data_IF_812270322219
#
_entry.id   IF_812270322219
#
_cell.length_a   1.000
_cell.length_b   1.000
_cell.length_c   1.000
_cell.angle_alpha   90.00
_cell.angle_beta   90.00
_cell.angle_gamma   90.00
#
_symmetry.space_group_name_H-M   'P 1'
#
loop_
_entity.id
_entity.type
_entity.pdbx_description
1 polymer ?
#
# COMPACT_ATOMS: atom_id res chain seq x y z
N UNK A 1 -24.39 -13.24 -62.81
CA UNK A 1 -23.90 -13.83 -61.42
C UNK A 1 -23.50 -14.74 -61.00
N UNK A 2 -23.23 -16.12 -61.25
CA UNK A 2 -23.40 -17.66 -61.79
C UNK A 2 -22.09 -17.67 -62.24
N UNK A 3 -21.62 -16.91 -63.43
CA UNK A 3 -20.25 -17.13 -63.86
C UNK A 3 -18.70 -16.68 -63.05
N UNK A 4 -18.90 -15.56 -62.39
CA UNK A 4 -18.12 -15.46 -61.25
C UNK A 4 -17.81 -15.74 -60.57
N UNK A 5 -18.84 -16.74 -59.68
CA UNK A 5 -19.24 -17.37 -58.95
C UNK A 5 -18.14 -18.71 -59.23
N UNK A 6 -18.68 -19.38 -60.33
CA UNK A 6 -17.91 -20.52 -60.77
C UNK A 6 -16.28 -20.69 -61.11
N UNK A 7 -15.91 -19.17 -61.15
CA UNK A 7 -14.89 -18.47 -62.04
C UNK A 7 -13.73 -18.49 -60.61
N UNK A 8 -14.13 -17.81 -59.58
CA UNK A 8 -14.09 -17.85 -57.83
C UNK A 8 -13.37 -19.78 -57.54
N UNK A 9 -14.80 -20.38 -57.69
CA UNK A 9 -14.81 -21.98 -57.22
C UNK A 9 -13.46 -22.43 -58.11
N UNK A 10 -13.07 -22.28 -59.09
CA UNK A 10 -12.42 -23.21 -59.98
C UNK A 10 -11.03 -22.36 -59.40
N UNK A 11 -10.84 -21.37 -58.81
CA UNK A 11 -9.59 -20.84 -58.62
C UNK A 11 -9.12 -21.32 -57.40
N UNK A 12 -9.94 -21.15 -56.30
CA UNK A 12 -10.26 -21.74 -55.13
C UNK A 12 -10.24 -23.31 -54.95
N UNK A 13 -10.50 -24.26 -55.79
CA UNK A 13 -10.60 -25.48 -56.33
C UNK A 13 -9.78 -25.89 -56.57
N UNK A 14 -8.19 -25.00 -57.03
CA UNK A 14 -7.10 -25.85 -57.51
C UNK A 14 -6.18 -26.23 -56.29
N UNK A 15 -5.41 -27.42 -56.45
CA UNK A 15 -4.54 -28.09 -55.54
C UNK A 15 -3.86 -27.12 -54.83
N UNK A 16 -2.91 -25.79 -55.94
CA UNK A 16 -2.37 -25.05 -55.19
C UNK A 16 -2.79 -24.28 -54.58
N UNK A 17 -4.27 -23.64 -54.43
CA UNK A 17 -4.82 -22.44 -53.68
C UNK A 17 -5.05 -22.99 -52.29
N UNK A 18 -5.56 -24.49 -52.65
CA UNK A 18 -5.70 -25.40 -50.61
C UNK A 18 -3.99 -24.95 -50.41
N UNK A 19 -3.14 -25.70 -50.99
CA UNK A 19 -1.91 -25.88 -50.46
C UNK A 19 -1.09 -24.30 -49.94
N UNK A 20 -1.53 -23.45 -50.34
CA UNK A 20 -1.53 -21.96 -49.94
C UNK A 20 -2.17 -21.34 -48.85
N UNK A 21 -3.88 -21.95 -48.38
CA UNK A 21 -4.33 -21.96 -47.46
C UNK A 21 -3.87 -22.84 -46.52
N UNK A 22 -3.34 -24.22 -46.61
CA UNK A 22 -2.91 -24.85 -45.19
C UNK A 22 -1.58 -24.27 -45.01
N UNK A 23 -0.72 -23.72 -45.69
CA UNK A 23 0.35 -23.09 -45.05
C UNK A 23 0.10 -22.01 -44.63
N UNK A 24 0.05 -21.31 -44.69
CA UNK A 24 -1.22 -19.69 -44.12
C UNK A 24 -1.63 -20.09 -42.96
N UNK A 25 -2.34 -21.31 -42.65
CA UNK A 25 -3.18 -21.73 -41.36
C UNK A 25 -2.09 -22.38 -40.38
N UNK A 26 -1.18 -23.37 -40.92
CA UNK A 26 -0.10 -23.31 -40.49
C UNK A 26 0.60 -22.79 -39.54
N UNK A 27 1.01 -21.95 -40.46
CA UNK A 27 1.61 -20.71 -39.96
C UNK A 27 1.73 -20.17 -39.30
N UNK A 28 0.26 -19.58 -39.64
CA UNK A 28 -0.49 -18.59 -38.25
C UNK A 28 -0.32 -19.52 -37.13
N UNK A 29 -0.78 -20.50 -37.05
CA UNK A 29 -1.24 -21.19 -35.62
C UNK A 29 0.87 -21.68 -35.17
N UNK A 30 1.60 -21.41 -35.91
CA UNK A 30 2.97 -21.86 -35.00
C UNK A 30 3.53 -20.47 -34.51
N UNK A 31 2.93 -18.96 -35.29
CA UNK A 31 3.28 -17.98 -34.89
C UNK A 31 2.80 -17.79 -33.37
N UNK A 32 1.07 -17.96 -33.40
CA UNK A 32 0.32 -18.18 -32.17
C UNK A 32 1.34 -18.99 -30.77
N UNK A 33 1.60 -20.14 -31.20
CA UNK A 33 2.22 -21.43 -30.25
C UNK A 33 3.34 -20.95 -30.03
N UNK A 34 4.54 -20.11 -31.15
CA UNK A 34 5.64 -19.07 -30.52
C UNK A 34 5.62 -18.03 -29.61
N UNK A 35 4.21 -17.31 -30.11
CA UNK A 35 3.61 -16.45 -29.03
C UNK A 35 3.24 -16.98 -27.56
N UNK A 36 2.29 -17.75 -27.53
CA UNK A 36 2.10 -18.22 -26.58
C UNK A 36 3.01 -18.89 -25.62
N UNK A 37 4.17 -19.89 -25.89
CA UNK A 37 5.36 -20.28 -25.46
C UNK A 37 6.17 -18.93 -24.77
N UNK A 38 6.15 -18.10 -25.27
CA UNK A 38 7.02 -17.05 -24.98
C UNK A 38 6.37 -16.26 -23.76
N UNK A 39 5.11 -16.03 -23.97
CA UNK A 39 4.30 -15.25 -23.28
C UNK A 39 4.29 -16.32 -21.89
N UNK A 40 3.90 -17.39 -21.82
CA UNK A 40 3.96 -18.71 -20.31
C UNK A 40 5.36 -18.71 -19.84
N UNK A 41 6.36 -18.27 -20.57
CA UNK A 41 7.51 -18.64 -19.96
C UNK A 41 8.02 -17.49 -19.14
N UNK A 42 7.17 -16.26 -18.38
CA UNK A 42 6.85 -15.82 -17.13
C UNK A 42 7.58 -16.07 -15.89
N UNK A 43 8.25 -16.22 -15.52
CA UNK A 43 9.27 -16.97 -14.50
C UNK A 43 8.70 -16.47 -13.20
N UNK A 44 7.87 -17.71 -12.12
CA UNK A 44 7.27 -16.88 -11.52
C UNK A 44 7.82 -17.24 -10.28
N UNK A 45 9.11 -16.52 -9.70
CA UNK A 45 9.73 -16.44 -8.96
C UNK A 45 8.77 -15.43 -8.06
N UNK A 46 8.15 -14.28 -8.22
CA UNK A 46 7.48 -13.53 -7.38
C UNK A 46 6.72 -13.91 -6.49
N UNK A 47 5.83 -15.60 -6.28
CA UNK A 47 5.20 -16.17 -5.77
C UNK A 47 5.62 -15.77 -4.35
N UNK A 48 6.69 -16.38 -4.53
CA UNK A 48 7.20 -17.10 -2.69
C UNK A 48 7.69 -15.63 -2.38
N UNK A 49 8.05 -14.81 -2.98
CA UNK A 49 8.59 -13.48 -1.93
C UNK A 49 7.20 -12.54 -1.43
N UNK A 50 6.52 -12.75 -2.06
CA UNK A 50 5.41 -12.34 -1.85
C UNK A 50 4.50 -12.83 -0.70
N UNK A 51 4.49 -14.50 -0.89
CA UNK A 51 4.31 -15.23 0.23
C UNK A 51 4.91 -15.10 1.65
N UNK A 52 6.08 -15.42 1.39
CA UNK A 52 6.58 -15.04 2.64
C UNK A 52 7.00 -13.36 3.18
N UNK A 53 6.62 -12.55 2.28
CA UNK A 53 5.79 -11.18 3.13
C UNK A 53 4.51 -11.31 3.80
N UNK A 54 3.34 -11.73 3.16
CA UNK A 54 2.54 -11.85 3.46
C UNK A 54 2.68 -12.82 4.98
N UNK A 55 3.09 -14.23 4.88
CA UNK A 55 3.19 -14.79 6.25
C UNK A 55 4.07 -14.30 7.07
N UNK A 56 4.70 -13.24 6.61
CA UNK A 56 5.33 -12.39 8.31
C UNK A 56 4.47 -11.80 9.14
N UNK A 57 3.68 -11.43 8.49
CA UNK A 57 2.60 -9.90 8.48
C UNK A 57 1.32 -10.60 9.49
N UNK A 58 0.53 -11.80 8.50
CA UNK A 58 -0.29 -11.63 8.51
C UNK A 58 -0.95 -12.74 10.18
N UNK A 59 -0.40 -12.72 10.34
CA UNK A 59 -0.86 -13.10 11.77
C UNK A 59 -1.32 -11.68 13.21
N UNK A 60 -0.72 -10.92 13.26
CA UNK A 60 -0.78 -9.74 13.79
C UNK A 60 -1.99 -8.98 13.10
N UNK A 61 -1.68 -9.18 11.97
CA UNK A 61 -2.82 -8.11 11.08
C UNK A 61 -4.03 -8.58 11.35
N UNK A 62 -4.30 -10.11 10.93
CA UNK A 62 -5.26 -10.64 11.24
C UNK A 62 -5.97 -10.42 13.17
N UNK A 63 -5.52 -10.42 14.08
CA UNK A 63 -5.77 -9.68 15.13
C UNK A 63 -6.40 -8.63 15.57
N UNK A 64 -6.16 -8.03 14.88
CA UNK A 64 -6.36 -6.54 14.85
C UNK A 64 -8.08 -6.12 15.02
N UNK A 65 -8.21 -5.25 15.90
CA UNK A 65 -9.33 -4.73 16.31
C UNK A 65 -9.97 -3.54 16.98
N UNK A 66 -8.98 -2.96 17.36
CA UNK A 66 -9.18 -1.53 18.00
C UNK A 66 -7.98 -0.93 17.21
N UNK A 67 -8.39 0.79 17.65
CA UNK A 67 -7.11 1.98 16.90
C UNK A 67 -6.05 1.78 17.98
N UNK A 68 -5.62 1.27 19.35
CA UNK A 68 -4.25 0.62 19.76
C UNK A 68 -3.49 -0.22 19.25
N UNK A 69 -4.29 -0.96 18.95
CA UNK A 69 -4.04 -2.00 18.10
C UNK A 69 -3.64 -2.03 16.53
N UNK A 70 -3.91 -0.84 15.89
CA UNK A 70 -3.49 -0.74 14.69
C UNK A 70 -2.20 0.47 15.05
N UNK A 71 -1.99 1.40 16.01
CA UNK A 71 -0.89 1.74 16.18
C UNK A 71 0.21 0.48 16.50
N UNK A 72 -0.14 -0.07 17.63
CA UNK A 72 0.50 -0.79 18.08
C UNK A 72 1.21 -2.27 16.95
N UNK A 73 0.13 -2.68 16.15
CA UNK A 73 0.58 -3.38 14.56
C UNK A 73 2.43 -2.43 14.35
N UNK A 74 1.81 -1.20 13.99
CA UNK A 74 2.24 -0.26 12.81
C UNK A 74 4.00 0.16 14.20
N UNK A 75 4.03 0.47 15.17
CA UNK A 75 5.09 0.62 16.34
C UNK A 75 5.72 -0.56 16.39
N UNK A 76 5.40 -1.99 16.87
CA UNK A 76 6.16 -2.89 17.02
C UNK A 76 6.04 -4.29 16.03
N UNK A 77 5.49 -4.13 15.00
CA UNK A 77 5.51 -5.24 14.45
C UNK A 77 6.10 -4.64 12.62
N UNK A 78 5.55 -3.84 12.19
CA UNK A 78 5.63 -3.24 11.07
C UNK A 78 7.22 -2.67 10.69
N UNK A 79 6.96 -1.18 11.51
CA UNK A 79 8.46 -0.41 11.53
C UNK A 79 9.35 -1.13 11.57
N UNK A 80 9.58 -1.51 12.79
CA UNK A 80 10.81 -2.53 13.44
C UNK A 80 11.70 -3.74 12.38
N UNK A 81 10.37 -4.02 11.66
CA UNK A 81 10.43 -5.18 10.36
C UNK A 81 11.44 -4.63 9.07
N UNK A 82 10.84 -3.45 9.03
CA UNK A 82 11.36 -2.63 7.61
C UNK A 82 12.99 -1.94 8.36
N UNK A 83 13.40 -2.30 9.27
CA UNK A 83 14.82 -1.17 9.90
C UNK A 83 15.51 -2.13 10.85
N UNK A 84 15.64 -3.75 9.97
CA UNK A 84 16.66 -5.10 10.49
C UNK A 84 18.29 -4.79 10.39
N UNK A 85 19.15 -4.44 11.82
CA UNK A 85 20.23 -4.01 11.84
C UNK A 85 21.28 -5.10 12.22
N UNK A 86 20.67 -6.44 12.28
CA UNK A 86 22.17 -7.04 12.98
C UNK A 86 21.60 -8.22 11.72
N UNK A 87 22.86 -9.12 11.22
CA UNK A 87 22.76 -10.34 10.63
C UNK A 87 21.64 -11.12 11.28
N UNK A 88 21.88 -12.87 10.94
CA UNK A 88 20.59 -13.52 11.31
C UNK A 88 20.95 -13.71 12.60
N UNK A 89 22.14 -14.10 12.87
CA UNK A 89 23.11 -14.68 13.96
C UNK A 89 22.57 -13.46 14.83
N UNK A 90 22.19 -12.15 14.90
CA UNK A 90 21.94 -11.51 15.95
C UNK A 90 23.50 -10.66 16.58
N UNK A 91 24.39 -11.69 16.10
CA UNK A 91 26.38 -11.04 16.97
C UNK A 91 26.40 -9.85 16.45
N UNK A 92 26.73 -10.02 14.89
CA UNK A 92 27.18 -9.36 14.21
C UNK A 92 26.32 -8.03 13.70
N UNK A 93 26.61 -6.72 13.67
CA UNK A 93 26.06 -5.53 12.83
C UNK A 93 25.73 -5.93 11.36
N UNK A 94 24.94 -5.29 10.56
CA UNK A 94 25.10 -4.95 9.24
C UNK A 94 26.40 -4.11 8.53
N UNK A 95 27.38 -4.03 8.32
CA UNK A 95 28.22 -3.01 7.49
C UNK A 95 27.42 -1.71 6.89
N UNK A 96 27.94 -1.41 7.40
CA UNK A 96 27.31 0.42 7.12
C UNK A 96 27.23 0.74 5.46
N UNK A 97 26.66 1.06 5.00
CA UNK A 97 26.70 1.84 3.32
C UNK A 97 27.54 2.87 3.24
N UNK A 98 27.98 3.10 2.05
CA UNK A 98 29.34 4.38 1.64
C UNK A 98 28.63 5.60 2.43
N UNK A 99 27.40 6.02 2.36
CA UNK A 99 26.53 6.76 2.40
C UNK A 99 26.16 7.33 4.28
N UNK A 100 26.42 5.66 5.11
CA UNK A 100 26.29 5.84 6.45
C UNK A 100 27.47 6.32 7.15
N UNK A 101 26.95 7.16 8.32
CA UNK A 101 28.03 7.39 9.53
C UNK A 101 27.89 6.29 10.21
N UNK A 102 28.86 5.90 10.47
CA UNK A 102 29.35 5.16 12.25
C UNK A 102 28.96 5.61 13.29
N UNK A 103 27.61 5.47 14.01
CA UNK A 103 27.32 5.81 15.34
C UNK A 103 28.45 5.72 16.60
N UNK A 104 29.00 7.14 16.90
CA UNK A 104 30.08 7.00 18.03
C UNK A 104 28.68 6.78 19.05
N UNK A 105 28.71 5.72 19.25
CA UNK A 105 27.44 5.14 20.82
C UNK A 105 28.46 4.48 21.74
N UNK A 106 28.29 4.96 23.06
CA UNK A 106 29.17 3.75 23.80
C UNK A 106 28.56 2.40 23.91
N UNK A 107 29.74 1.73 24.70
CA UNK A 107 29.68 0.26 24.91
C UNK A 107 28.24 -0.16 25.14
N UNK A 108 27.71 -0.32 25.13
CA UNK A 108 26.40 -1.67 25.50
C UNK A 108 24.58 -0.98 25.04
N UNK A 109 24.31 -1.95 24.10
CA UNK A 109 22.36 -2.13 23.68
C UNK A 109 22.38 -0.40 23.58
N UNK A 110 22.84 0.20 22.23
CA UNK A 110 21.86 0.89 21.67
C UNK A 110 21.80 0.38 20.07
N UNK A 111 20.56 0.33 19.28
CA UNK A 111 20.14 -0.11 17.71
C UNK A 111 20.96 1.39 16.89
N UNK A 112 22.14 1.02 16.15
CA UNK A 112 22.34 2.24 15.33
C UNK A 112 21.44 3.06 14.45
N UNK A 113 20.58 2.36 14.13
CA UNK A 113 19.50 2.79 12.98
C UNK A 113 18.38 3.71 13.93
N UNK A 114 18.34 3.74 15.30
CA UNK A 114 17.56 4.64 15.98
C UNK A 114 17.55 6.34 15.40
N UNK A 115 18.88 6.98 15.18
CA UNK A 115 19.22 8.17 15.17
C UNK A 115 19.75 8.25 13.81
N UNK A 116 20.52 7.34 13.14
CA UNK A 116 21.68 7.17 11.96
C UNK A 116 20.30 7.31 10.65
N UNK A 117 20.61 7.45 9.89
CA UNK A 117 19.80 7.80 8.35
C UNK A 117 20.36 6.20 7.50
N UNK A 118 21.10 5.24 8.50
CA UNK A 118 21.42 3.66 8.43
C UNK A 118 20.04 3.20 7.59
N UNK A 119 20.39 2.49 6.03
CA UNK A 119 19.45 1.75 5.40
C UNK A 119 19.28 0.29 5.87
N UNK A 120 18.32 -0.32 6.44
CA UNK A 120 18.69 -1.80 6.77
C UNK A 120 17.71 -2.68 5.24
N UNK A 121 17.88 -3.77 5.84
CA UNK A 121 17.19 -4.99 5.31
C UNK A 121 16.07 -4.85 6.42
N UNK A 122 14.82 -5.45 5.22
CA UNK A 122 13.42 -5.49 6.12
C UNK A 122 13.93 -7.32 6.68
N UNK A 123 12.84 -7.60 7.63
CA UNK A 123 13.25 -8.97 8.72
C UNK A 123 13.65 -10.26 7.94
N UNK A 124 12.93 -9.96 6.86
CA UNK A 124 13.16 -11.29 5.78
C UNK A 124 15.15 -11.57 5.39
N UNK A 125 15.87 -10.13 5.37
CA UNK A 125 17.01 -10.03 5.04
C UNK A 125 17.41 -10.12 3.59
N UNK A 126 16.37 -10.16 2.72
CA UNK A 126 16.46 -9.35 1.51
C UNK A 126 15.99 -8.48 0.62
N UNK A 127 14.75 -7.94 1.34
CA UNK A 127 14.07 -6.97 0.89
C UNK A 127 14.95 -6.17 1.54
N UNK A 128 14.82 -4.75 0.39
CA UNK A 128 15.28 -3.53 1.14
C UNK A 128 14.66 -2.15 1.29
N UNK A 129 14.06 -1.67 2.17
CA UNK A 129 13.36 -0.39 2.24
C UNK A 129 13.58 0.91 0.72
N UNK A 130 12.72 1.30 0.11
CA UNK A 130 13.05 2.19 -1.05
C UNK A 130 11.94 3.47 -0.62
N UNK A 131 12.89 4.58 -0.36
CA UNK A 131 11.63 6.12 -0.22
C UNK A 131 11.58 5.70 1.39
N UNK A 132 10.55 6.34 2.03
CA UNK A 132 10.04 6.60 2.83
C UNK A 132 8.37 6.05 3.13
N UNK A 133 8.35 5.30 4.20
CA UNK A 133 6.50 4.48 4.24
C UNK A 133 5.72 5.93 4.86
N UNK A 134 4.51 5.69 4.15
CA UNK A 134 3.82 6.91 4.65
C UNK A 134 2.00 6.14 4.86
N UNK A 135 1.56 6.91 5.70
CA UNK A 135 0.16 6.40 6.08
C UNK A 135 -0.88 7.45 5.01
N UNK A 136 -1.76 6.96 4.37
CA UNK A 136 -3.01 7.60 4.07
C UNK A 136 -4.41 7.45 4.44
N UNK A 137 -5.09 8.51 5.11
CA UNK A 137 -6.13 8.33 5.67
C UNK A 137 -7.07 8.70 4.66
N UNK A 138 -8.61 7.91 4.91
CA UNK A 138 -9.96 8.95 4.22
C UNK A 138 -10.69 8.93 5.56
N UNK A 139 -11.20 9.68 5.39
CA UNK A 139 -12.49 10.33 6.46
C UNK A 139 -13.43 10.63 5.89
N UNK A 140 -14.76 10.28 6.50
CA UNK A 140 -16.09 11.21 6.16
C UNK A 140 -16.08 12.33 7.00
N UNK A 141 -16.75 13.29 5.97
CA UNK A 141 -17.34 15.03 5.98
C UNK A 141 -18.03 14.65 7.51
N UNK A 142 -18.32 15.83 7.91
CA UNK A 142 -19.97 15.92 8.63
C UNK A 142 -20.96 15.73 7.98
N UNK A 143 -21.85 15.20 8.44
CA UNK A 143 -23.26 14.75 8.59
C UNK A 143 -24.04 14.44 9.35
N UNK A 144 -25.17 15.01 9.19
CA UNK A 144 -26.38 14.38 9.93
C UNK A 144 -26.90 13.27 9.27
N UNK A 145 -26.50 12.42 10.61
CA UNK A 145 -27.17 10.82 10.88
C UNK A 145 -28.55 11.15 11.51
N UNK A 146 -29.43 10.21 11.41
CA UNK A 146 -30.76 10.08 12.12
C UNK A 146 -30.45 9.26 13.41
N UNK A 147 -30.15 9.66 14.37
CA UNK A 147 -29.99 9.18 15.45
C UNK A 147 -31.23 8.77 16.26
N UNK A 148 -31.99 7.90 16.58
CA UNK A 148 -33.35 7.99 17.43
C UNK A 148 -33.14 8.84 18.94
N UNK A 149 -34.50 9.43 19.12
CA UNK A 149 -34.47 10.64 19.54
C UNK A 149 -33.75 9.99 21.25
N UNK A 150 -33.64 9.12 21.94
CA UNK A 150 -33.21 8.14 22.77
C UNK A 150 -32.39 8.26 23.17
N UNK A 151 -31.56 8.57 22.09
CA UNK A 151 -29.44 8.32 22.10
C UNK A 151 -29.19 9.80 22.06
N UNK A 152 -30.17 10.52 21.43
CA UNK A 152 -29.47 12.21 21.37
C UNK A 152 -28.75 12.86 22.76
N UNK A 153 -29.27 12.08 24.09
CA UNK A 153 -28.66 12.82 24.94
C UNK A 153 -27.08 12.05 25.28
N UNK A 154 -26.95 11.23 24.50
CA UNK A 154 -25.54 10.16 24.55
C UNK A 154 -24.56 10.47 23.46
N UNK A 155 -24.66 11.02 22.78
CA UNK A 155 -24.28 10.71 21.60
C UNK A 155 -24.58 11.94 20.87
N UNK A 156 -23.83 12.81 20.68
CA UNK A 156 -23.94 13.97 19.68
C UNK A 156 -23.66 13.83 18.01
N UNK A 157 -23.47 12.98 18.11
CA UNK A 157 -23.05 12.48 16.19
C UNK A 157 -22.82 11.01 16.06
N UNK A 158 -23.45 10.28 14.72
CA UNK A 158 -22.90 9.41 14.39
C UNK A 158 -22.01 9.30 12.71
N UNK A 159 -21.61 8.70 12.61
CA UNK A 159 -20.89 8.40 10.99
C UNK A 159 -21.42 6.95 10.64
N UNK A 160 -21.61 6.80 9.12
CA UNK A 160 -22.11 5.92 8.52
C UNK A 160 -20.93 5.13 7.99
N UNK A 161 -21.21 4.14 7.04
CA UNK A 161 -20.62 3.80 6.28
C UNK A 161 -19.61 4.32 5.61
N UNK A 162 -18.13 4.26 4.16
CA UNK A 162 -17.40 4.90 3.76
C UNK A 162 -18.54 5.07 2.75
N UNK A 163 -18.42 6.32 1.78
CA UNK A 163 -18.82 7.01 0.29
C UNK A 163 -18.27 8.01 0.29
N UNK A 164 -17.73 7.85 -1.23
CA UNK A 164 -16.73 8.67 -1.93
C UNK A 164 -16.87 10.20 -2.04
N UNK A 165 -18.33 10.46 -2.11
CA UNK A 165 -19.20 11.51 -2.31
C UNK A 165 -19.04 12.23 -0.96
N UNK A 166 -19.09 12.07 0.23
CA UNK A 166 -18.73 12.25 1.93
C UNK A 166 -17.85 11.88 2.05
N UNK A 167 -16.46 11.91 1.03
CA UNK A 167 -15.14 12.11 1.86
C UNK A 167 -14.55 13.56 2.35
N UNK A 168 -14.42 13.76 3.46
CA UNK A 168 -13.76 15.16 4.05
C UNK A 168 -12.13 15.84 3.53
N UNK A 169 -12.75 16.35 2.68
CA UNK A 169 -11.81 16.97 1.46
C UNK A 169 -10.99 18.42 1.74
N UNK A 170 -10.87 19.25 3.16
CA UNK A 170 -10.53 20.13 3.70
C UNK A 170 -9.56 20.06 4.29
N UNK A 171 -9.00 21.27 4.86
CA UNK A 171 -7.78 21.30 5.55
C UNK A 171 -7.71 21.38 6.68
N UNK A 172 -7.04 21.16 7.67
CA UNK A 172 -7.11 20.78 9.15
C UNK A 172 -5.81 21.26 9.73
N UNK A 173 -5.38 21.65 11.06
CA UNK A 173 -4.76 21.48 11.92
C UNK A 173 -4.50 20.11 12.97
N UNK A 174 -3.76 19.88 13.01
CA UNK A 174 -3.38 18.43 14.00
C UNK A 174 -4.83 19.06 15.06
N UNK A 175 -5.23 17.39 15.22
CA UNK A 175 -5.93 17.27 16.05
C UNK A 175 -7.45 17.43 15.12
N UNK A 176 -7.34 17.85 13.78
CA UNK A 176 -8.40 17.45 12.85
C UNK A 176 -9.29 19.15 13.74
N UNK A 177 -8.35 20.34 13.98
CA UNK A 177 -8.88 21.73 13.91
C UNK A 177 -8.75 22.38 12.73
N UNK A 178 -10.40 23.49 12.38
CA UNK A 178 -10.45 24.21 11.61
C UNK A 178 -9.53 25.25 11.90
N UNK A 179 -8.25 25.46 10.76
CA UNK A 179 -7.35 26.51 10.79
C UNK A 179 -8.35 27.99 10.80
N UNK A 180 -8.06 29.05 11.84
CA UNK A 180 -8.47 30.49 11.81
C UNK A 180 -7.45 31.41 10.84
N UNK A 181 -8.40 31.51 9.59
CA UNK A 181 -8.24 32.48 8.67
C UNK A 181 -6.94 33.45 8.79
N UNK A 182 -6.93 33.70 9.16
CA UNK A 182 -5.77 34.64 9.66
C UNK A 182 -4.50 34.32 10.79
N UNK A 183 -4.28 33.27 11.59
CA UNK A 183 -3.15 32.92 12.54
C UNK A 183 -3.13 31.46 11.98
N UNK A 184 -3.38 30.52 11.06
CA UNK A 184 -2.91 29.39 10.72
C UNK A 184 -0.98 28.91 10.43
N UNK A 185 -0.72 28.17 10.99
CA UNK A 185 0.75 27.73 10.89
C UNK A 185 0.65 26.61 9.95
N UNK A 186 1.00 27.03 7.82
CA UNK A 186 0.17 26.02 6.90
C UNK A 186 1.54 25.11 7.42
N UNK A 187 3.04 25.35 7.73
CA UNK A 187 3.60 24.23 7.73
C UNK A 187 3.26 22.79 8.64
N UNK A 188 2.15 22.97 9.33
CA UNK A 188 1.76 21.98 10.14
C UNK A 188 0.67 21.24 9.46
N UNK A 189 -0.16 21.45 8.54
CA UNK A 189 -1.39 21.54 8.19
C UNK A 189 -1.78 20.51 7.43
N UNK A 190 -2.98 19.51 8.15
CA UNK A 190 -3.03 18.00 7.08
C UNK A 190 -3.97 18.52 5.90
N UNK A 191 -3.50 18.67 4.91
CA UNK A 191 -3.87 18.58 3.98
C UNK A 191 -4.53 17.52 2.63
N UNK A 192 -5.41 17.55 2.82
CA UNK A 192 -6.42 16.31 1.56
C UNK A 192 -5.55 16.78 0.07
N UNK A 193 -5.25 15.36 -0.41
CA UNK A 193 -4.46 15.14 -1.77
C UNK A 193 -5.60 14.30 -2.68
N UNK A 194 -5.72 14.64 -3.31
CA UNK A 194 -6.16 13.76 -4.44
C UNK A 194 -5.51 12.54 -4.75
N UNK A 195 -6.46 11.69 -5.75
CA UNK A 195 -5.40 10.61 -6.15
C UNK A 195 -4.34 10.61 -7.02
N UNK A 196 -4.65 11.42 -7.90
CA UNK A 196 -3.34 12.27 -8.84
C UNK A 196 -2.42 12.63 -8.29
N UNK A 197 -2.62 13.68 -7.21
CA UNK A 197 -1.49 14.23 -6.29
C UNK A 197 -0.59 13.19 -5.45
N UNK A 198 -1.67 12.07 -4.71
CA UNK A 198 -0.73 11.00 -4.19
C UNK A 198 -0.08 10.06 -4.90
N UNK A 199 -0.28 9.98 -6.50
CA UNK A 199 0.03 8.69 -7.53
C UNK A 199 -0.72 7.45 -6.46
N UNK A 200 -1.59 7.12 -6.38
CA UNK A 200 -2.35 6.32 -5.28
C UNK A 200 -3.34 6.08 -6.19
N UNK A 201 -3.57 4.66 -6.51
CA UNK A 201 -4.69 4.13 -6.72
C UNK A 201 -5.89 3.17 -5.99
N UNK A 202 -7.29 3.55 -6.10
CA UNK A 202 -8.18 2.81 -5.02
C UNK A 202 -7.36 1.08 -4.57
N UNK A 203 -7.98 0.99 -3.11
CA UNK A 203 -7.87 -0.05 -2.53
C UNK A 203 -9.35 -1.00 -1.86
N UNK A 204 -8.93 -1.84 -2.16
CA UNK A 204 -10.61 -2.67 -1.31
C UNK A 204 -9.61 -3.24 0.01
N UNK A 205 -10.83 -2.64 0.53
CA UNK A 205 -10.93 -3.43 2.27
C UNK A 205 -11.43 -4.65 2.26
N UNK A 206 -11.67 -5.50 3.37
CA UNK A 206 -11.61 -6.77 3.66
C UNK A 206 -13.26 -6.61 4.39
N UNK A 207 -13.32 -5.73 4.41
CA UNK A 207 -15.02 -6.06 4.09
C UNK A 207 -15.79 -5.63 3.25
N UNK A 208 -14.83 -5.59 1.37
CA UNK A 208 -15.30 -5.52 0.65
C UNK A 208 -15.33 -3.98 -0.49
N UNK A 209 -15.79 -3.06 0.58
CA UNK A 209 -15.55 -1.38 0.18
C UNK A 209 -14.03 -0.84 -0.63
N UNK A 210 -14.80 -0.17 -1.46
CA UNK A 210 -13.61 0.37 -2.43
C UNK A 210 -13.04 1.75 -1.72
N UNK A 211 -12.25 2.05 -1.52
CA UNK A 211 -11.35 3.31 -0.72
C UNK A 211 -11.06 3.91 -2.01
N UNK A 212 -10.52 5.47 -2.09
CA UNK A 212 -10.03 5.93 -2.93
C UNK A 212 -8.52 5.71 -2.90
N UNK A 213 -7.67 6.31 -4.18
CA UNK A 213 -6.64 6.94 -4.13
C UNK A 213 -6.37 7.96 -3.45
N UNK A 214 -7.05 8.88 -2.94
CA UNK A 214 -7.21 10.50 -2.29
C UNK A 214 -6.92 10.12 -0.89
N UNK A 215 -6.55 11.25 -0.34
CA UNK A 215 -6.43 11.27 1.65
C UNK A 215 -5.46 12.41 2.20
N UNK A 216 -5.56 11.96 3.56
CA UNK A 216 -4.39 13.00 4.46
C UNK A 216 -3.07 11.74 4.58
N UNK A 217 -2.33 12.73 4.04
CA UNK A 217 -0.93 12.01 3.79
C UNK A 217 0.08 11.74 5.35
N UNK A 218 0.58 11.32 5.61
CA UNK A 218 1.53 11.72 6.52
C UNK A 218 3.00 10.90 6.20
N UNK A 219 3.69 11.63 5.85
CA UNK A 219 5.13 10.46 5.38
C UNK A 219 6.06 10.40 6.91
N UNK A 220 6.50 9.08 7.01
CA UNK A 220 7.57 8.93 8.14
C UNK A 220 8.53 9.36 7.98
N UNK A 221 9.77 8.33 8.34
CA UNK A 221 11.03 8.39 8.11
C UNK A 221 11.76 7.65 7.88
N UNK A 222 13.18 8.16 7.38
CA UNK A 222 13.94 6.83 6.46
C UNK A 222 14.68 6.16 7.60
N UNK A 223 14.55 6.44 9.40
CA UNK A 223 14.74 5.84 9.95
C UNK A 223 14.06 5.45 11.18
N UNK A 224 14.10 4.50 11.96
CA UNK A 224 13.54 3.95 13.14
C UNK A 224 13.02 4.85 13.92
N UNK A 225 13.58 5.36 14.43
CA UNK A 225 13.40 6.30 15.51
C UNK A 225 12.49 7.32 15.09
N UNK A 226 12.87 8.18 13.80
CA UNK A 226 11.81 9.29 13.20
C UNK A 226 10.49 8.59 13.17
N UNK A 227 10.06 7.27 12.32
CA UNK A 227 9.30 6.85 12.07
C UNK A 227 8.49 6.53 13.29
N UNK A 228 8.89 6.41 14.23
CA UNK A 228 8.54 5.77 15.69
C UNK A 228 7.83 7.10 15.79
N UNK A 229 8.75 8.59 15.98
CA UNK A 229 8.21 9.55 16.75
C UNK A 229 7.08 10.09 15.76
N UNK A 230 7.14 10.05 14.25
CA UNK A 230 5.83 9.90 13.39
C UNK A 230 4.32 9.65 13.67
N UNK A 231 4.80 8.20 13.78
CA UNK A 231 3.67 7.50 14.04
C UNK A 231 3.25 7.65 15.56
N UNK A 232 4.00 7.96 16.74
CA UNK A 232 3.35 8.77 17.96
C UNK A 232 2.98 9.98 18.39
N UNK A 233 3.27 10.78 17.42
CA UNK A 233 2.52 12.23 16.62
C UNK A 233 1.64 12.07 16.54
N UNK A 234 0.69 11.29 15.53
CA UNK A 234 -0.23 11.14 14.57
C UNK A 234 -0.90 10.30 15.74
N UNK A 235 -0.81 9.39 16.43
CA UNK A 235 -1.56 9.34 17.61
C UNK A 235 -1.85 9.92 18.77
N UNK A 236 -1.05 10.65 19.16
CA UNK A 236 -1.00 11.62 19.92
C UNK A 236 -2.20 12.84 19.92
N UNK A 237 -1.98 13.29 18.51
CA UNK A 237 -3.13 14.23 17.84
C UNK A 237 -4.43 13.85 17.19
N UNK A 238 -4.71 13.02 18.13
CA UNK A 238 -5.72 11.90 17.20
C UNK A 238 -6.14 11.68 15.56
N UNK A 239 -5.48 11.34 15.22
CA UNK A 239 -5.28 11.30 13.44
C UNK A 239 -6.28 10.53 13.27
N UNK A 240 -6.06 9.33 13.55
CA UNK A 240 -7.17 8.49 13.57
C UNK A 240 -8.39 8.82 14.49
N UNK A 241 -9.73 8.91 14.03
CA UNK A 241 -11.19 9.66 14.71
C UNK A 241 -12.39 9.01 14.32
N UNK A 242 -13.40 8.65 14.66
CA UNK A 242 -14.45 8.69 14.48
C UNK A 242 -14.89 9.00 13.07
N UNK A 243 -14.19 9.51 12.75
CA UNK A 243 -14.79 10.08 11.09
C UNK A 243 -13.75 8.90 10.27
N UNK A 244 -12.45 8.68 10.61
CA UNK A 244 -11.45 7.80 9.86
C UNK A 244 -12.99 6.49 9.50
N UNK A 245 -12.22 5.96 8.14
CA UNK A 245 -12.86 4.68 7.66
C UNK A 245 -11.97 4.24 7.03
N UNK A 246 -10.33 4.32 6.09
CA UNK A 246 -9.47 3.69 5.70
C UNK A 246 -8.09 4.06 6.65
N UNK A 247 -7.00 3.97 6.34
CA UNK A 247 -5.83 4.19 6.93
C UNK A 247 -5.15 3.02 5.99
N UNK A 248 -4.52 3.79 5.22
CA UNK A 248 -3.57 2.51 4.33
C UNK A 248 -1.87 3.02 4.59
N UNK A 249 -0.88 2.04 5.03
CA UNK A 249 0.43 2.30 5.37
C UNK A 249 0.82 1.50 4.00
N UNK A 250 1.55 2.18 3.14
CA UNK A 250 1.89 1.85 1.85
C UNK A 250 3.60 1.85 1.95
N UNK A 251 4.30 1.32 1.60
CA UNK A 251 5.28 0.74 1.60
C UNK A 251 6.33 0.53 0.36
N UNK A 252 7.59 0.72 0.04
CA UNK A 252 8.00 0.47 -1.09
C UNK A 252 9.20 -0.32 -0.85
N UNK A 253 9.53 -1.49 -1.51
CA UNK A 253 10.36 -2.61 -1.09
C UNK A 253 11.40 -2.92 -2.36
N UNK A 254 12.62 -3.26 -2.30
CA UNK A 254 13.25 -3.57 -3.35
C UNK A 254 14.35 -4.61 -3.24
N UNK A 255 13.76 -5.68 -3.83
CA UNK A 255 15.04 -7.17 -3.75
C UNK A 255 15.86 -7.11 -4.44
N UNK A 256 17.22 -7.09 -4.01
CA UNK A 256 18.38 -6.88 -5.15
C UNK A 256 18.61 -8.14 -5.43
N UNK A 257 18.17 -8.81 -4.99
CA UNK A 257 18.98 -10.95 -5.41
C UNK A 257 17.66 -11.01 -6.50
N UNK A 258 16.33 -10.68 -6.88
CA UNK A 258 15.91 -10.57 -8.04
C UNK A 258 15.49 -9.75 -8.67
N UNK A 259 16.01 -8.41 -8.76
CA UNK A 259 15.58 -6.99 -8.89
C UNK A 259 14.72 -6.83 -9.57
N UNK A 260 13.59 -6.89 -8.01
CA UNK A 260 12.22 -6.62 -7.96
C UNK A 260 11.85 -5.28 -7.00
N UNK A 261 10.57 -4.89 -7.51
CA UNK A 261 10.10 -3.77 -6.53
C UNK A 261 9.00 -4.48 -6.16
N UNK A 262 8.42 -4.23 -4.91
CA UNK A 262 7.46 -5.13 -4.64
C UNK A 262 7.10 -3.06 -3.67
N UNK A 263 5.68 -3.64 -3.78
CA UNK A 263 4.30 -2.55 -3.06
C UNK A 263 4.02 -3.28 -1.96
N UNK A 264 4.37 -2.72 -0.98
CA UNK A 264 3.31 -3.74 0.59
C UNK A 264 2.26 -2.16 0.85
N UNK A 265 1.10 -2.66 1.15
CA UNK A 265 -0.02 -2.10 1.76
C UNK A 265 -1.15 -2.59 2.65
N UNK A 266 -1.04 -2.21 4.05
CA UNK A 266 -1.63 -2.93 4.78
C UNK A 266 -2.74 -1.36 4.79
N UNK A 267 -3.73 -2.20 4.69
CA UNK A 267 -5.05 -1.73 4.48
C UNK A 267 -6.13 -1.72 5.58
N UNK A 268 -6.22 -0.74 7.00
CA UNK A 268 -6.80 -0.79 8.13
C UNK A 268 -7.95 -0.10 7.88
N UNK A 269 -9.34 -0.96 7.86
CA UNK A 269 -10.38 -0.14 7.99
C UNK A 269 -11.28 -0.08 9.29
N UNK A 270 -11.45 1.11 9.67
CA UNK A 270 -11.92 1.74 11.05
C UNK A 270 -13.68 1.55 10.34
N UNK A 271 -14.43 0.66 10.71
CA UNK A 271 -15.83 0.01 10.62
C UNK A 271 -16.78 0.95 11.24
N UNK A 272 -17.97 1.40 11.40
CA UNK A 272 -18.88 2.21 11.78
C UNK A 272 -19.13 1.77 13.23
N UNK A 273 -18.98 0.80 13.49
CA UNK A 273 -19.41 0.15 14.57
C UNK A 273 -18.12 0.22 15.59
N UNK A 274 -16.95 0.75 15.17
CA UNK A 274 -15.84 1.22 16.02
C UNK A 274 -14.77 -0.30 16.08
N UNK A 275 -14.93 -1.58 15.60
CA UNK A 275 -13.92 -2.46 14.92
C UNK A 275 -13.43 -1.63 13.66
N UNK A 276 -12.08 -1.86 14.08
CA UNK A 276 -10.75 -1.87 13.58
C UNK A 276 -10.35 -2.93 12.38
N UNK A 277 -10.39 -3.55 11.51
CA UNK A 277 -10.23 -4.42 10.81
C UNK A 277 -8.71 -4.26 9.74
N UNK A 278 -8.01 -5.52 9.18
CA UNK A 278 -6.55 -5.51 8.46
C UNK A 278 -6.99 -6.17 7.11
N UNK A 279 -6.78 -5.99 6.28
CA UNK A 279 -5.95 -6.82 4.73
C UNK A 279 -4.73 -6.27 4.40
#
# INVERSE_FOLDING_TARGET
>A
RTSHIKKLRSRFGSRRARYLIYYGIISSLLLFMIFLFVYGFEVGDSYYGLRQLDFYFRNVSNELKTKENMYGLFHHNVIPALHRVYWYNQIAPLPLEANEKKLQVEAGIHDPRLTSKARGYMQDCTNKLVGVPRLRQLRLKDHYHKIPRVFLNFFEGAYGKYFAFREDKESYLPGWIKPDPRNGNISQMWHYRSASATESTAVQGRSGWIYGGGGYVAPLSWNRGGSWMALQNLEMENWADKKTRAIVMEINLFNNNIKRFTELRFIVEALPNGVYMSR
#
